data_IF_298002991575
#
_entry.id   IF_298002991575
#
_cell.length_a   1.000
_cell.length_b   1.000
_cell.length_c   1.000
_cell.angle_alpha   90.00
_cell.angle_beta   90.00
_cell.angle_gamma   90.00
#
_symmetry.space_group_name_H-M   'P 1'
#
loop_
_entity.id
_entity.type
_entity.pdbx_description
1 polymer ?
#
# COMPACT_ATOMS: atom_id res chain seq x y z
N UNK A 1 12.43 4.54 19.08
CA UNK A 1 11.26 3.74 19.30
C UNK A 1 10.73 3.07 18.00
N UNK A 2 10.86 1.92 18.46
CA UNK A 2 10.06 1.33 17.08
C UNK A 2 8.41 1.04 16.78
N UNK A 3 8.64 1.93 15.98
CA UNK A 3 7.07 2.56 15.88
C UNK A 3 6.35 1.42 15.97
N UNK A 4 5.21 1.53 16.76
CA UNK A 4 4.25 0.50 16.56
C UNK A 4 3.42 -0.19 15.28
N UNK A 5 4.00 1.09 14.44
CA UNK A 5 3.58 0.44 12.93
C UNK A 5 4.48 -0.52 12.12
N UNK A 6 6.13 -0.63 12.74
CA UNK A 6 6.77 -1.71 12.34
C UNK A 6 6.32 -3.02 12.90
N UNK A 7 5.97 -3.45 13.86
CA UNK A 7 5.32 -4.55 14.58
C UNK A 7 4.04 -5.02 13.67
N UNK A 8 2.97 -4.12 13.53
CA UNK A 8 1.74 -3.96 12.65
C UNK A 8 1.91 -4.41 11.45
N UNK A 9 2.69 -3.89 10.66
CA UNK A 9 3.48 -4.50 9.23
C UNK A 9 4.02 -6.28 9.38
N UNK A 10 5.01 -6.01 10.03
CA UNK A 10 5.45 -7.28 10.51
C UNK A 10 4.85 -8.64 10.86
N UNK A 11 3.38 -8.50 11.79
CA UNK A 11 2.70 -9.01 12.15
C UNK A 11 1.42 -9.57 11.03
N UNK A 12 1.64 -8.58 10.13
CA UNK A 12 0.72 -8.55 8.65
C UNK A 12 0.76 -9.13 7.73
N UNK A 13 2.62 -9.19 7.50
CA UNK A 13 3.05 -9.68 6.33
C UNK A 13 3.28 -11.26 6.94
N UNK A 14 4.27 -11.44 8.27
CA UNK A 14 4.20 -13.02 9.18
C UNK A 14 2.86 -13.82 8.69
N UNK A 15 1.74 -13.25 9.05
CA UNK A 15 0.64 -13.76 9.19
C UNK A 15 -0.23 -13.97 7.84
N UNK A 16 0.19 -13.51 6.96
CA UNK A 16 -0.72 -13.46 5.72
C UNK A 16 0.64 -14.49 4.73
N UNK A 17 1.46 -14.42 5.38
CA UNK A 17 2.62 -15.40 4.89
C UNK A 17 1.80 -16.66 4.85
N UNK A 18 1.95 -17.23 6.44
CA UNK A 18 1.20 -18.09 7.29
C UNK A 18 -0.01 -18.98 6.54
N UNK A 19 -0.63 -18.10 6.07
CA UNK A 19 -1.97 -18.29 5.34
C UNK A 19 -1.91 -19.04 4.07
N UNK A 20 -0.86 -18.58 3.17
CA UNK A 20 0.21 -19.32 2.18
C UNK A 20 0.10 -18.12 1.20
N UNK A 21 1.07 -18.32 -0.16
CA UNK A 21 1.50 -17.62 -1.25
C UNK A 21 0.47 -16.39 -1.89
N UNK A 22 -0.68 -16.82 -2.22
CA UNK A 22 -1.78 -16.60 -2.59
C UNK A 22 -2.67 -15.16 -1.45
N UNK A 23 -2.39 -15.69 -0.32
CA UNK A 23 -2.86 -14.77 0.96
C UNK A 23 -1.89 -13.72 0.94
N UNK A 24 -0.64 -13.98 1.16
CA UNK A 24 0.68 -13.21 1.02
C UNK A 24 0.47 -11.76 0.04
N UNK A 25 0.05 -12.27 -1.58
CA UNK A 25 -0.10 -11.31 -2.50
C UNK A 25 -1.33 -10.80 -2.33
N UNK A 26 -2.12 -11.37 -1.99
CA UNK A 26 -3.58 -10.90 -1.57
C UNK A 26 -3.39 -9.56 -0.17
N UNK A 27 -2.73 -9.78 0.41
CA UNK A 27 -2.16 -8.18 1.34
C UNK A 27 -1.37 -7.42 0.56
N UNK A 28 -0.37 -8.02 -0.18
CA UNK A 28 0.31 -6.83 -1.08
C UNK A 28 -0.57 -6.26 -2.28
N UNK A 29 -1.52 -6.81 -2.94
CA UNK A 29 -2.62 -5.89 -3.40
C UNK A 29 -3.72 -5.04 -3.04
N UNK A 30 -3.42 -5.38 -1.73
CA UNK A 30 -4.45 -4.53 -0.92
C UNK A 30 -3.95 -3.41 -0.59
N UNK A 31 -2.68 -3.80 0.12
CA UNK A 31 -1.70 -2.57 0.45
C UNK A 31 -1.24 -1.42 -0.36
N UNK A 32 -1.08 -2.36 -1.39
CA UNK A 32 -0.51 -1.23 -2.54
C UNK A 32 -1.61 -0.40 -3.00
N UNK A 33 -2.88 -0.93 -3.27
CA UNK A 33 -3.79 -0.35 -3.84
C UNK A 33 -4.08 1.07 -3.12
N UNK A 34 -3.75 0.90 -1.84
CA UNK A 34 -4.16 2.21 -0.87
C UNK A 34 -2.50 2.81 -0.73
N UNK A 35 -1.53 2.39 -1.07
CA UNK A 35 -0.33 3.11 -1.36
C UNK A 35 -0.36 4.59 -2.55
N UNK A 36 -0.61 3.53 -4.21
CA UNK A 36 -0.58 4.19 -4.86
C UNK A 36 -1.80 4.98 -4.99
N UNK A 37 -3.15 5.04 -4.29
CA UNK A 37 -4.02 5.93 -3.93
C UNK A 37 -3.27 6.99 -3.40
N UNK A 38 -2.58 6.99 -1.90
CA UNK A 38 -2.01 7.95 -1.36
C UNK A 38 -0.70 8.80 -2.28
N UNK A 39 -0.12 7.88 -3.58
CA UNK A 39 1.25 8.62 -3.85
C UNK A 39 0.46 9.56 -4.95
N UNK A 40 -0.78 8.93 -5.55
CA UNK A 40 -1.40 9.86 -6.56
C UNK A 40 -1.93 11.27 -5.78
N UNK A 41 -2.75 11.06 -4.49
CA UNK A 41 -3.17 12.22 -3.85
C UNK A 41 -1.72 13.05 -3.52
N UNK A 42 -1.06 12.26 -2.92
CA UNK A 42 0.90 13.57 -3.29
C UNK A 42 1.06 14.44 -4.09
N UNK A 43 0.97 13.73 -5.05
CA UNK A 43 1.03 14.14 -6.85
C UNK A 43 0.08 15.01 -7.23
N UNK A 44 -1.06 14.85 -6.78
CA UNK A 44 -2.29 16.22 -7.15
C UNK A 44 -1.64 16.96 -6.17
N UNK A 45 -1.50 16.65 -5.03
CA UNK A 45 -1.04 18.47 -4.27
C UNK A 45 0.10 18.62 -4.40
N UNK A 46 0.99 18.59 -5.03
CA UNK A 46 2.00 18.70 -5.46
C UNK A 46 2.54 19.69 -7.02
N UNK A 47 1.55 18.79 -7.86
CA UNK A 47 1.02 19.58 -8.85
C UNK A 47 0.65 20.80 -8.48
N UNK A 48 -0.34 20.85 -7.72
CA UNK A 48 -0.86 22.44 -7.38
C UNK A 48 -0.28 23.63 -7.25
N UNK A 49 1.03 23.03 -6.83
CA UNK A 49 1.79 24.24 -6.23
C UNK A 49 2.51 24.74 -7.21
N UNK A 50 2.90 25.73 -7.07
CA UNK A 50 3.17 26.79 -8.59
C UNK A 50 4.94 26.36 -8.60
N UNK A 51 5.36 26.43 -7.28
CA UNK A 51 6.96 26.22 -7.05
C UNK A 51 7.35 24.95 -6.53
N UNK A 52 6.83 23.75 -7.05
CA UNK A 52 6.61 22.47 -7.03
C UNK A 52 8.45 21.70 -7.38
N UNK A 53 8.82 21.26 -6.32
CA UNK A 53 10.26 20.56 -7.02
C UNK A 53 9.86 19.56 -7.25
N UNK A 54 10.43 19.50 -8.69
CA UNK A 54 10.69 18.08 -10.03
C UNK A 54 11.51 17.11 -9.52
N UNK A 55 12.27 17.35 -8.62
CA UNK A 55 12.75 15.63 -8.32
C UNK A 55 12.00 14.99 -7.05
N UNK A 56 11.21 16.28 -6.48
CA UNK A 56 10.18 15.09 -5.43
C UNK A 56 8.76 14.77 -6.60
N UNK A 57 8.55 15.63 -7.43
CA UNK A 57 7.63 14.63 -7.88
C UNK A 57 8.04 13.59 -9.06
N UNK A 58 8.99 13.79 -9.52
CA UNK A 58 9.62 12.62 -10.43
C UNK A 58 9.89 11.11 -8.97
N UNK A 59 10.34 11.89 -8.23
CA UNK A 59 10.93 10.50 -7.32
C UNK A 59 9.39 10.10 -6.91
N UNK A 60 8.46 10.74 -6.52
CA UNK A 60 6.91 10.14 -6.03
C UNK A 60 6.14 9.40 -7.31
N UNK A 61 6.84 9.91 -8.64
CA UNK A 61 5.88 9.13 -9.73
C UNK A 61 6.80 8.11 -9.36
N UNK A 62 7.98 7.88 -9.65
CA UNK A 62 8.33 6.39 -9.44
C UNK A 62 8.16 5.40 -8.53
N UNK A 63 7.82 5.98 -7.55
CA UNK A 63 7.80 5.06 -6.00
C UNK A 63 6.14 4.39 -6.66
N UNK A 64 5.37 5.61 -6.91
CA UNK A 64 3.75 5.38 -7.67
C UNK A 64 3.77 4.09 -8.64
N UNK A 65 4.68 4.37 -9.59
CA UNK A 65 4.44 3.24 -10.76
C UNK A 65 5.42 2.03 -10.12
N UNK A 66 6.30 2.21 -9.27
CA UNK A 66 6.56 0.67 -8.68
C UNK A 66 6.01 -0.16 -7.66
N UNK A 67 4.87 0.60 -7.01
CA UNK A 67 3.88 0.36 -6.13
C UNK A 67 2.36 -0.51 -7.08
N UNK A 68 2.48 0.15 -8.60
CA UNK A 68 1.81 -0.19 -9.37
C UNK A 68 1.93 -1.47 -10.06
N UNK A 69 3.29 -1.85 -10.47
CA UNK A 69 4.01 -2.89 -10.52
C UNK A 69 4.03 -3.94 -9.78
N UNK A 70 3.95 -4.04 -8.43
CA UNK A 70 4.13 -4.38 -7.33
C UNK A 70 2.29 -5.04 -7.38
N UNK A 71 1.60 -4.27 -7.04
CA UNK A 71 -0.17 -4.62 -7.22
C UNK A 71 -0.16 -5.89 -8.68
N UNK A 72 0.29 -5.21 -9.75
CA UNK A 72 -0.55 -6.17 -10.20
C UNK A 72 0.61 -7.09 -10.76
N UNK A 73 1.64 -7.66 -10.26
CA UNK A 73 2.46 -8.82 -9.77
C UNK A 73 1.56 -9.56 -8.78
N UNK A 74 1.46 -9.17 -7.38
CA UNK A 74 0.34 -9.53 -6.71
C UNK A 74 -1.01 -10.29 -7.58
N UNK A 75 -1.14 -9.51 -8.15
CA UNK A 75 -2.83 -10.53 -9.01
C UNK A 75 -2.16 -11.14 -9.94
N UNK A 76 -1.26 -10.75 -10.66
CA UNK A 76 -0.63 -12.30 -11.59
C UNK A 76 -0.29 -13.51 -10.72
N UNK A 77 0.24 -13.51 -9.34
CA UNK A 77 0.76 -14.49 -8.42
C UNK A 77 -0.18 -15.03 -7.94
N UNK A 78 -1.79 -14.62 -8.64
CA UNK A 78 -2.87 -15.40 -8.01
C UNK A 78 -3.75 -14.85 -6.63
N UNK A 79 -3.71 -13.74 -6.66
CA UNK A 79 -4.14 -12.68 -5.02
C UNK A 79 -5.54 -13.04 -5.26
N UNK A 80 -6.28 -12.89 -6.01
CA UNK A 80 -7.66 -12.96 -5.92
C UNK A 80 -8.16 -14.04 -5.35
N UNK A 81 -7.54 -15.23 -6.01
CA UNK A 81 -7.98 -16.65 -5.73
C UNK A 81 -7.37 -17.27 -3.74
N UNK A 82 -6.93 -16.13 -3.30
CA UNK A 82 -6.51 -16.21 -1.73
C UNK A 82 -8.41 -16.37 -1.12
N UNK A 83 -8.33 -17.47 0.35
CA UNK A 83 -9.57 -17.95 0.77
C UNK A 83 -9.48 -16.48 1.31
N UNK A 84 -10.78 -15.86 1.11
CA UNK A 84 -11.77 -15.21 1.84
C UNK A 84 -10.83 -13.47 1.26
N UNK A 85 -10.84 -13.52 0.10
CA UNK A 85 -10.00 -12.50 -0.71
C UNK A 85 -10.44 -10.71 -0.66
N UNK A 86 -11.77 -11.00 -0.79
CA UNK A 86 -12.37 -9.62 -0.57
C UNK A 86 -12.48 -9.20 0.79
N UNK A 87 -12.96 -10.39 2.14
CA UNK A 87 -12.81 -9.51 3.41
C UNK A 87 -11.32 -9.40 3.78
N UNK A 88 -10.18 -10.41 3.78
CA UNK A 88 -8.98 -9.57 3.69
C UNK A 88 -8.35 -8.47 3.23
N UNK A 89 -8.81 -8.53 2.05
CA UNK A 89 -8.56 -6.98 1.22
C UNK A 89 -9.14 -5.80 1.55
N UNK A 90 -10.91 -5.91 2.07
CA UNK A 90 -11.17 -4.68 2.58
C UNK A 90 -10.58 -4.11 4.14
N UNK A 91 -10.73 -5.66 4.76
CA UNK A 91 -9.94 -5.33 6.47
C UNK A 91 -8.19 -4.49 5.91
N UNK A 92 -7.67 -4.67 5.24
CA UNK A 92 -6.27 -4.54 5.01
C UNK A 92 -6.01 -3.15 4.79
N UNK A 93 -7.24 -3.10 3.43
CA UNK A 93 -7.04 -1.24 2.80
C UNK A 93 -7.27 -0.54 4.25
N UNK A 94 -8.75 -1.08 4.79
CA UNK A 94 -9.50 -0.04 5.76
C UNK A 94 -7.99 0.23 7.15
N UNK A 95 -7.47 -0.53 7.23
CA UNK A 95 -6.52 -0.64 8.23
C UNK A 95 -4.69 0.12 7.21
N UNK A 96 -4.70 0.25 6.15
CA UNK A 96 -4.08 0.86 5.26
C UNK A 96 -4.34 2.72 5.65
N UNK A 97 -5.57 2.67 5.46
CA UNK A 97 -6.59 3.80 5.12
C UNK A 97 -6.07 4.51 6.61
N UNK A 98 -6.32 4.17 7.56
CA UNK A 98 -6.65 4.46 9.01
C UNK A 98 -5.09 4.73 9.34
N UNK A 99 -4.33 4.10 9.38
CA UNK A 99 -3.06 4.41 9.52
C UNK A 99 -1.78 5.73 8.96
N UNK A 100 -2.42 5.98 7.94
CA UNK A 100 -2.53 7.23 7.03
C UNK A 100 -2.47 8.18 7.12
N UNK A 101 -4.17 7.87 7.58
CA UNK A 101 -5.34 9.77 8.15
C UNK A 101 -4.56 9.54 9.91
N UNK A 102 -4.13 8.41 10.33
CA UNK A 102 -3.22 8.97 11.39
C UNK A 102 -2.46 9.87 11.32
N UNK A 103 -1.44 9.14 10.27
CA UNK A 103 0.19 9.53 10.03
C UNK A 103 0.05 11.05 9.90
N UNK A 104 -1.20 11.32 9.19
CA UNK A 104 -1.44 12.57 8.61
C UNK A 104 -1.29 13.42 9.20
N UNK A 105 -1.71 13.34 11.11
CA UNK A 105 -2.41 14.10 11.85
C UNK A 105 -1.27 14.63 12.92
N UNK A 106 -0.25 13.57 13.03
CA UNK A 106 1.04 13.58 14.05
C UNK A 106 2.05 14.20 13.65
#
# INVERSE_FOLDING_TARGET
>A
MTPFWNVAGFALGAGTALLGEKAAMACTVAVETVIVDHYNDQLRQLMADPKVDQELLATITKFRDEEQEHHDTGIDCGAEQAPFYRALTEAIKFGCKAAIAISKKV
#
